data_IF_575182938426
#
_entry.id   IF_575182938426
#
_cell.length_a   1.000
_cell.length_b   1.000
_cell.length_c   1.000
_cell.angle_alpha   90.00
_cell.angle_beta   90.00
_cell.angle_gamma   90.00
#
_symmetry.space_group_name_H-M   'P 1'
#
loop_
_entity.id
_entity.type
_entity.pdbx_description
1 polymer ?
#
# COMPACT_ATOMS: atom_id res chain seq x y z
N UNK A 1 -13.41 -5.35 12.80
CA UNK A 1 -13.44 -4.29 12.17
C UNK A 1 -13.14 -3.78 11.17
N UNK A 2 -11.17 -3.74 11.42
CA UNK A 2 -10.65 -3.41 10.40
C UNK A 2 -10.65 -4.32 8.59
N UNK A 3 -11.10 -5.36 9.00
CA UNK A 3 -10.99 -6.44 7.86
C UNK A 3 -11.27 -5.45 6.09
N UNK A 4 -11.83 -4.25 6.19
CA UNK A 4 -12.47 -3.75 5.00
C UNK A 4 -10.77 -3.01 4.53
N UNK A 5 -10.01 -2.93 5.52
CA UNK A 5 -9.11 -1.81 4.52
C UNK A 5 -8.00 -2.69 4.06
N UNK A 6 -7.89 -4.17 4.71
CA UNK A 6 -7.23 -5.49 3.64
C UNK A 6 -8.32 -6.29 2.73
N UNK A 7 -9.10 -6.12 2.69
CA UNK A 7 -10.32 -6.40 1.62
C UNK A 7 -9.47 -6.94 0.28
N UNK A 8 -9.59 -8.30 0.02
CA UNK A 8 -9.15 -8.42 -1.32
C UNK A 8 -9.34 -7.54 -2.67
N UNK A 9 -10.92 -7.37 -2.40
CA UNK A 9 -11.20 -5.83 -3.58
C UNK A 9 -10.38 -4.83 -3.94
N UNK A 10 -9.40 -4.81 -2.21
CA UNK A 10 -8.25 -3.42 -2.75
C UNK A 10 -7.35 -3.66 -3.83
N UNK A 11 -6.97 -5.62 -3.28
CA UNK A 11 -5.88 -5.54 -4.11
C UNK A 11 -6.12 -5.78 -5.90
N UNK A 12 -7.48 -6.39 -5.96
CA UNK A 12 -7.90 -6.60 -6.92
C UNK A 12 -8.35 -5.43 -7.98
N UNK A 13 -8.67 -4.19 -7.27
CA UNK A 13 -9.06 -2.92 -7.98
C UNK A 13 -7.38 -2.14 -7.75
N UNK A 14 -6.30 -2.26 -7.65
CA UNK A 14 -5.21 -2.13 -7.74
C UNK A 14 -4.60 -2.83 -8.50
N UNK A 15 -4.44 -3.89 -8.50
CA UNK A 15 -4.08 -4.80 -9.91
C UNK A 15 -4.88 -4.55 -11.09
N UNK A 16 -6.61 -3.77 -11.30
CA UNK A 16 -7.21 -3.86 -12.25
C UNK A 16 -6.83 -2.41 -12.98
N UNK A 17 -6.69 -1.56 -12.06
CA UNK A 17 -5.85 -0.13 -12.39
C UNK A 17 -4.34 -0.15 -13.05
N UNK A 18 -3.65 -0.94 -12.67
CA UNK A 18 -2.22 -1.15 -12.72
C UNK A 18 -1.88 -1.84 -14.52
N UNK A 19 -3.07 -3.23 -14.46
CA UNK A 19 -2.90 -4.03 -15.52
C UNK A 19 -3.61 -2.96 -17.14
N UNK A 20 -4.84 -2.04 -16.53
CA UNK A 20 -5.40 -0.93 -17.70
C UNK A 20 -4.01 -0.16 -18.04
N UNK A 21 -3.64 0.77 -17.12
CA UNK A 21 -2.28 1.49 -17.25
C UNK A 21 -1.39 0.94 -18.50
N UNK A 22 -0.98 -0.64 -18.40
CA UNK A 22 -0.09 -1.26 -19.06
C UNK A 22 -0.54 -1.71 -19.94
N UNK A 23 -1.79 -1.95 -20.28
CA UNK A 23 -2.15 -2.50 -22.12
C UNK A 23 -2.96 -0.70 -22.69
N UNK A 24 -2.26 0.60 -22.16
CA UNK A 24 -3.09 1.43 -22.65
C UNK A 24 -2.02 1.82 -23.64
N UNK A 25 -0.40 1.66 -23.68
CA UNK A 25 0.41 2.10 -25.25
C UNK A 25 -0.33 1.80 -26.36
N UNK A 26 -1.25 0.93 -26.70
CA UNK A 26 -0.60 0.94 -27.96
C UNK A 26 -2.31 1.79 -28.73
N UNK A 27 -2.96 1.69 -27.74
CA UNK A 27 -4.13 3.30 -27.65
C UNK A 27 -3.89 4.25 -27.88
N UNK A 28 -2.55 4.41 -27.01
CA UNK A 28 -2.43 5.66 -26.96
C UNK A 28 -1.82 6.51 -28.38
N UNK A 29 -0.80 5.14 -28.99
CA UNK A 29 -0.41 5.28 -30.17
C UNK A 29 -1.05 5.42 -31.60
N UNK A 30 -2.25 4.99 -30.93
CA UNK A 30 -3.26 5.27 -32.36
C UNK A 30 -4.06 6.34 -32.33
N UNK A 31 -4.28 6.47 -30.83
CA UNK A 31 -4.61 8.33 -30.67
C UNK A 31 -4.04 9.72 -31.32
N UNK A 32 -2.51 9.02 -31.05
CA UNK A 32 -1.34 9.88 -31.51
C UNK A 32 -1.16 10.26 -32.89
N UNK A 33 -1.31 9.09 -33.74
CA UNK A 33 -1.63 8.71 -35.39
C UNK A 33 -3.02 9.28 -35.46
N UNK A 34 -4.01 9.26 -35.15
CA UNK A 34 -5.53 9.97 -35.28
C UNK A 34 -5.23 11.70 -35.06
N UNK A 35 -4.79 12.03 -33.82
CA UNK A 35 -4.27 13.43 -33.57
C UNK A 35 -3.57 14.51 -34.99
N UNK A 36 -2.91 13.29 -35.25
CA UNK A 36 -1.71 14.24 -36.29
C UNK A 36 -2.37 13.76 -37.46
N UNK A 37 -3.49 13.73 -38.09
CA UNK A 37 -4.26 13.11 -39.54
C UNK A 37 -5.03 14.42 -39.43
N UNK A 38 -5.77 14.75 -38.43
CA UNK A 38 -6.20 16.07 -38.30
C UNK A 38 -5.81 17.50 -37.76
N UNK A 39 -4.16 17.16 -37.45
CA UNK A 39 -3.65 18.42 -37.96
C UNK A 39 -3.02 18.34 -39.31
N UNK A 40 -3.08 17.51 -39.94
CA UNK A 40 -2.83 17.43 -41.63
C UNK A 40 -3.80 18.26 -42.07
N UNK A 41 -5.13 18.08 -41.95
CA UNK A 41 -6.32 18.61 -42.19
C UNK A 41 -6.35 20.14 -41.91
N UNK A 42 -5.83 20.35 -41.21
CA UNK A 42 -6.00 22.08 -40.87
C UNK A 42 -6.30 22.40 -39.75
N UNK A 43 -7.02 21.61 -38.88
CA UNK A 43 -7.53 21.48 -37.78
C UNK A 43 -6.58 22.10 -36.46
N UNK A 44 -7.09 23.09 -35.88
CA UNK A 44 -6.59 23.44 -34.25
C UNK A 44 -7.13 22.44 -33.03
N UNK A 45 -5.84 21.53 -32.74
CA UNK A 45 -6.35 20.54 -32.15
C UNK A 45 -6.08 21.36 -30.69
N UNK A 46 -7.24 20.76 -29.85
CA UNK A 46 -6.50 20.73 -28.36
C UNK A 46 -5.63 19.44 -27.96
N UNK A 47 -4.54 20.01 -26.79
CA UNK A 47 -3.76 19.10 -26.71
C UNK A 47 -4.50 17.69 -26.49
N UNK A 48 -3.82 16.74 -26.91
CA UNK A 48 -3.58 14.92 -26.78
C UNK A 48 -3.35 15.21 -25.40
N UNK A 49 -3.61 13.39 -24.71
CA UNK A 49 -3.18 12.98 -23.86
C UNK A 49 -1.50 12.99 -23.48
N UNK A 50 -1.22 12.79 -22.51
CA UNK A 50 0.15 13.12 -22.73
C UNK A 50 0.77 11.64 -22.27
N UNK A 51 1.01 11.02 -23.67
CA UNK A 51 1.35 9.64 -23.53
C UNK A 51 2.64 9.65 -22.83
N UNK A 52 3.75 10.16 -22.61
CA UNK A 52 4.82 10.14 -21.63
C UNK A 52 4.52 10.05 -20.33
N UNK A 53 3.70 11.04 -20.01
CA UNK A 53 3.62 10.71 -18.65
C UNK A 53 2.36 9.70 -18.38
N UNK A 54 1.52 8.98 -19.24
CA UNK A 54 1.11 7.74 -19.37
C UNK A 54 1.60 6.92 -18.63
N UNK A 55 2.87 6.53 -19.65
CA UNK A 55 3.96 5.49 -19.98
C UNK A 55 4.41 5.30 -18.56
N UNK A 56 4.98 6.60 -18.14
CA UNK A 56 6.15 6.70 -16.86
C UNK A 56 5.09 6.13 -15.59
N UNK A 57 3.39 6.51 -15.65
CA UNK A 57 2.16 6.07 -14.94
C UNK A 57 2.70 4.96 -14.90
N UNK A 58 2.60 4.22 -15.82
CA UNK A 58 2.10 2.42 -15.95
C UNK A 58 3.56 1.77 -15.34
N UNK A 59 5.04 2.42 -15.55
CA UNK A 59 5.99 2.19 -15.26
C UNK A 59 6.13 1.77 -13.92
N UNK A 60 5.63 3.11 -13.31
CA UNK A 60 6.06 3.29 -11.89
C UNK A 60 4.80 2.83 -10.75
N UNK A 61 3.58 2.51 -11.52
CA UNK A 61 2.38 2.05 -10.99
C UNK A 61 2.53 0.44 -10.75
N UNK A 62 3.36 -0.15 -12.11
CA UNK A 62 3.99 -1.74 -11.71
C UNK A 62 4.73 -2.06 -11.20
N UNK A 63 5.60 -1.22 -10.87
CA UNK A 63 7.11 -1.58 -9.75
C UNK A 63 6.16 -1.34 -8.63
N UNK A 64 5.75 -0.51 -8.06
CA UNK A 64 5.08 -0.58 -7.44
C UNK A 64 4.21 -1.48 -6.66
N UNK A 65 3.39 -1.38 -7.80
CA UNK A 65 2.48 -3.07 -7.53
C UNK A 65 2.88 -4.47 -7.10
N UNK A 66 4.20 -4.47 -7.93
CA UNK A 66 4.94 -5.81 -7.90
C UNK A 66 5.95 -5.33 -6.39
N UNK A 67 6.16 -4.92 -5.57
CA UNK A 67 6.92 -4.31 -4.75
C UNK A 67 5.81 -4.04 -3.76
N UNK A 68 4.51 -4.12 -3.64
CA UNK A 68 3.54 -3.84 -2.68
C UNK A 68 3.33 -5.63 -2.32
N UNK A 69 3.15 -6.53 -3.62
CA UNK A 69 2.88 -8.00 -3.88
C UNK A 69 4.01 -8.98 -3.23
N UNK A 70 5.71 -8.42 -3.16
CA UNK A 70 6.08 -9.51 -2.62
C UNK A 70 6.12 -8.43 -0.94
N UNK A 71 5.96 -7.42 -0.54
CA UNK A 71 6.10 -6.95 0.83
C UNK A 71 5.23 -7.41 1.73
N UNK A 72 3.47 -8.11 0.86
CA UNK A 72 2.46 -7.77 1.65
C UNK A 72 2.75 -9.43 2.46
N UNK A 73 3.07 -10.50 1.81
CA UNK A 73 3.65 -11.55 2.62
C UNK A 73 4.95 -11.97 3.61
N UNK A 74 5.67 -10.96 3.33
CA UNK A 74 7.13 -10.59 4.29
C UNK A 74 6.28 -9.82 5.37
N UNK A 75 5.31 -8.69 5.14
CA UNK A 75 4.85 -8.15 6.75
C UNK A 75 4.24 -8.90 7.27
N UNK A 76 2.81 -9.64 6.94
CA UNK A 76 2.14 -10.67 7.82
C UNK A 76 3.31 -11.71 8.16
N UNK A 77 4.33 -12.63 7.59
CA UNK A 77 5.34 -13.07 8.26
C UNK A 77 6.67 -12.94 9.33
N UNK A 78 6.56 -11.67 9.20
CA UNK A 78 8.00 -10.95 9.81
C UNK A 78 7.06 -10.29 11.35
N UNK A 79 6.04 -9.96 11.09
CA UNK A 79 5.42 -9.51 12.30
C UNK A 79 4.94 -10.81 13.60
N UNK A 80 4.61 -11.88 12.75
CA UNK A 80 3.92 -13.12 13.37
C UNK A 80 5.35 -13.64 14.26
N UNK A 81 6.74 -13.33 13.56
CA UNK A 81 8.30 -13.72 14.41
C UNK A 81 7.89 -12.83 15.38
N UNK A 82 8.22 -11.40 15.30
CA UNK A 82 8.76 -10.98 16.18
C UNK A 82 7.52 -9.98 17.53
N UNK A 83 5.88 -10.15 17.12
CA UNK A 83 5.08 -10.57 18.30
C UNK A 83 5.07 -11.66 19.29
N UNK A 84 5.44 -13.22 18.27
CA UNK A 84 5.73 -14.09 18.93
C UNK A 84 6.88 -14.33 20.26
N UNK A 85 8.02 -13.63 19.51
CA UNK A 85 8.99 -13.30 20.19
C UNK A 85 8.64 -12.47 21.76
N UNK A 86 7.98 -11.22 20.91
CA UNK A 86 8.10 -9.94 22.46
C UNK A 86 7.08 -10.43 23.14
N UNK A 87 6.36 -11.54 22.70
CA UNK A 87 5.24 -11.96 24.10
C UNK A 87 5.96 -13.06 24.52
N UNK A 88 6.60 -13.93 24.35
CA UNK A 88 7.44 -15.07 25.09
C UNK A 88 8.38 -14.27 26.37
N UNK A 89 8.62 -13.34 25.41
CA UNK A 89 9.78 -12.60 26.81
C UNK A 89 8.43 -11.38 27.49
N UNK A 90 7.03 -11.19 27.21
CA UNK A 90 6.69 -10.71 28.48
C UNK A 90 6.32 -11.35 29.33
N UNK A 91 5.72 -13.08 28.91
CA UNK A 91 5.35 -14.23 29.82
C UNK A 91 6.56 -14.76 30.45
N UNK A 92 8.24 -15.01 30.03
CA UNK A 92 9.30 -15.48 31.07
C UNK A 92 9.10 -14.24 32.22
N UNK A 93 9.31 -12.95 31.23
CA UNK A 93 9.77 -12.06 32.45
C UNK A 93 8.49 -12.00 33.92
N UNK A 94 6.88 -12.06 33.66
CA UNK A 94 6.39 -12.50 34.35
C UNK A 94 6.74 -13.55 35.46
N UNK A 95 6.83 -14.42 35.01
CA UNK A 95 7.71 -16.21 35.73
C UNK A 95 8.52 -15.53 36.60
N UNK A 96 10.10 -14.74 35.83
CA UNK A 96 11.20 -14.49 36.44
C UNK A 96 10.82 -13.74 38.03
N UNK A 97 9.89 -12.77 37.50
CA UNK A 97 9.62 -11.70 38.42
C UNK A 97 8.75 -12.07 39.59
N UNK A 98 7.77 -13.18 39.28
CA UNK A 98 7.40 -13.91 40.49
C UNK A 98 8.02 -14.64 41.24
N UNK A 99 9.32 -14.96 40.87
CA UNK A 99 9.97 -15.92 41.81
C UNK A 99 11.09 -15.38 42.56
N UNK A 100 10.82 -13.83 42.18
CA UNK A 100 11.75 -13.46 42.86
C UNK A 100 11.85 -12.91 44.82
N UNK A 101 12.85 -13.08 44.86
CA UNK A 101 12.73 -13.22 46.74
C UNK A 101 12.85 -11.16 47.39
N UNK A 102 12.94 -10.12 46.51
CA UNK A 102 12.60 -9.00 46.65
C UNK A 102 12.53 -8.71 45.47
N UNK A 103 10.72 -8.27 44.64
CA UNK A 103 10.61 -7.12 44.08
C UNK A 103 10.33 -5.79 43.74
N UNK A 104 11.26 -4.95 44.95
CA UNK A 104 11.70 -4.03 45.10
C UNK A 104 12.93 -3.58 44.93
N UNK A 105 13.99 -4.56 44.31
CA UNK A 105 14.94 -5.05 43.69
C UNK A 105 14.84 -3.87 42.49
N UNK A 106 15.83 -3.34 41.38
CA UNK A 106 16.18 -3.01 40.26
C UNK A 106 15.87 -3.98 39.11
N UNK A 107 15.34 -3.69 38.37
CA UNK A 107 15.04 -4.80 36.54
C UNK A 107 16.64 -5.01 36.56
N UNK A 108 17.44 -4.32 36.53
CA UNK A 108 18.95 -4.37 35.77
C UNK A 108 19.76 -5.60 37.09
N UNK A 109 19.55 -6.02 37.96
CA UNK A 109 19.60 -7.51 39.22
C UNK A 109 19.11 -8.73 38.41
N UNK A 110 18.00 -8.49 37.75
CA UNK A 110 17.55 -10.10 36.72
C UNK A 110 18.72 -10.41 35.31
N UNK A 111 19.13 -11.40 35.61
CA UNK A 111 20.19 -12.31 34.92
C UNK A 111 19.31 -12.23 33.31
N UNK A 112 19.78 -11.63 32.56
CA UNK A 112 18.82 -11.63 31.51
C UNK A 112 19.08 -12.99 30.69
N UNK A 113 20.34 -13.53 30.70
CA UNK A 113 20.21 -15.18 30.10
C UNK A 113 19.56 -16.10 30.43
N UNK A 114 18.39 -15.75 31.17
CA UNK A 114 17.20 -16.57 31.25
C UNK A 114 15.99 -16.28 30.40
N UNK A 115 16.01 -15.42 29.49
CA UNK A 115 15.34 -14.57 28.61
C UNK A 115 15.29 -15.35 27.34
N UNK A 116 14.58 -16.40 26.86
CA UNK A 116 14.48 -16.97 25.27
C UNK A 116 15.37 -15.86 24.35
N UNK A 117 14.92 -14.64 24.32
CA UNK A 117 15.21 -13.56 23.00
C UNK A 117 16.52 -13.71 22.65
N UNK A 118 17.62 -14.23 23.90
CA UNK A 118 18.82 -13.87 24.33
C UNK A 118 19.52 -14.95 23.50
N UNK A 119 18.59 -16.03 23.45
CA UNK A 119 19.58 -17.08 22.78
C UNK A 119 18.58 -17.07 21.50
N UNK A 120 18.05 -16.41 20.62
CA UNK A 120 17.68 -16.06 19.15
C UNK A 120 19.18 -16.36 18.38
N UNK A 121 18.78 -17.25 17.08
CA UNK A 121 19.54 -16.88 16.49
C UNK A 121 19.63 -15.45 15.84
N UNK A 122 18.82 -15.05 15.80
CA UNK A 122 18.66 -13.18 15.78
C UNK A 122 19.43 -12.17 16.77
N UNK A 123 19.55 -12.66 17.85
CA UNK A 123 20.40 -12.16 18.74
C UNK A 123 21.66 -11.49 17.93
N UNK A 124 22.35 -10.37 18.47
CA UNK A 124 23.58 -9.87 17.56
C UNK A 124 24.69 -10.68 18.79
N UNK A 125 25.85 -10.06 17.91
CA UNK A 125 27.64 -10.97 17.97
C UNK A 125 27.70 -10.53 19.76
N UNK A 126 27.42 -9.54 20.46
CA UNK A 126 27.67 -8.93 21.74
C UNK A 126 26.72 -9.75 22.62
N UNK A 127 27.03 -10.17 23.85
CA UNK A 127 26.67 -10.69 24.64
C UNK A 127 25.53 -9.56 25.78
N UNK A 128 24.33 -10.07 25.99
CA UNK A 128 23.49 -9.38 26.95
C UNK A 128 24.06 -8.68 28.14
N UNK A 129 24.19 -7.58 28.76
CA UNK A 129 24.93 -7.14 30.01
C UNK A 129 23.97 -6.98 31.02
N UNK A 130 22.50 -7.09 30.25
CA UNK A 130 21.53 -6.37 30.72
C UNK A 130 20.06 -6.58 30.12
N UNK A 131 19.09 -6.60 31.72
CA UNK A 131 17.82 -6.36 30.99
C UNK A 131 17.51 -5.77 29.93
N UNK A 132 17.85 -4.50 29.98
CA UNK A 132 17.72 -3.22 29.20
C UNK A 132 18.30 -3.43 27.92
N UNK A 133 19.23 -3.96 27.54
CA UNK A 133 19.65 -4.82 26.22
C UNK A 133 18.34 -5.66 25.68
N UNK A 134 17.87 -6.31 26.30
CA UNK A 134 16.65 -7.23 25.75
C UNK A 134 15.66 -6.30 25.69
N UNK A 135 15.40 -5.65 26.10
CA UNK A 135 14.12 -4.37 26.12
C UNK A 135 15.32 -3.45 25.01
N UNK A 136 15.58 -2.76 24.31
CA UNK A 136 16.41 -2.42 23.45
C UNK A 136 16.43 -3.57 21.84
N UNK A 137 16.66 -4.29 22.14
CA UNK A 137 16.85 -5.07 20.93
C UNK A 137 15.17 -5.79 20.47
N UNK A 138 14.20 -6.02 21.62
CA UNK A 138 12.61 -5.50 21.13
C UNK A 138 12.02 -4.39 20.26
N UNK A 139 12.73 -3.60 20.78
CA UNK A 139 12.72 -1.98 20.50
C UNK A 139 13.21 -2.06 19.30
N UNK A 140 14.06 -2.38 18.58
CA UNK A 140 14.71 -2.48 17.68
C UNK A 140 14.14 -3.52 16.20
N UNK A 141 14.08 -4.75 16.85
CA UNK A 141 13.12 -5.50 15.81
C UNK A 141 11.76 -5.20 15.65
N UNK A 142 10.43 -4.14 16.67
CA UNK A 142 9.85 -3.19 16.11
C UNK A 142 9.61 -2.41 15.44
N UNK A 143 10.97 -1.60 15.29
CA UNK A 143 11.74 -0.39 14.61
C UNK A 143 11.77 -0.94 13.00
N UNK A 144 12.50 -2.50 13.31
CA UNK A 144 13.17 -2.81 11.70
C UNK A 144 11.48 -3.25 11.22
N UNK A 145 10.36 -3.73 11.77
CA UNK A 145 9.03 -4.09 11.32
C UNK A 145 8.20 -3.28 10.33
N UNK A 146 8.32 -1.90 11.52
CA UNK A 146 7.79 -0.69 11.37
C UNK A 146 8.44 -0.24 9.88
N UNK A 147 10.34 -0.05 9.57
CA UNK A 147 10.69 -0.05 8.40
C UNK A 147 10.63 -0.96 7.16
N UNK A 148 9.66 -1.69 7.27
CA UNK A 148 8.82 -2.78 6.32
C UNK A 148 7.57 -1.94 6.43
N UNK A 149 7.14 -1.79 6.76
CA UNK A 149 5.50 -1.06 6.85
C UNK A 149 5.69 0.09 6.21
N UNK A 150 6.53 1.06 6.37
CA UNK A 150 6.98 2.26 5.69
C UNK A 150 6.98 2.64 4.50
N UNK A 151 8.22 1.24 3.95
CA UNK A 151 8.36 1.01 2.67
C UNK A 151 7.36 0.76 2.10
N UNK A 152 6.10 -0.03 2.16
CA UNK A 152 5.25 -1.05 1.94
C UNK A 152 3.85 0.65 1.97
N UNK A 153 4.16 1.31 2.78
CA UNK A 153 3.12 2.58 2.72
C UNK A 153 3.69 3.88 1.28
N UNK A 154 5.35 3.78 1.37
CA UNK A 154 5.45 4.38 0.20
C UNK A 154 5.46 3.89 -1.25
N UNK A 155 5.21 2.56 -1.41
CA UNK A 155 4.60 1.86 -2.57
C UNK A 155 3.15 2.29 -2.93
N UNK A 156 2.31 1.84 -1.76
CA UNK A 156 0.96 2.51 -1.47
C UNK A 156 1.10 4.01 -2.36
N UNK A 157 1.29 4.59 -1.71
CA UNK A 157 1.36 6.50 -2.01
C UNK A 157 1.54 6.74 -3.48
N UNK A 158 2.69 6.07 -4.27
CA UNK A 158 3.04 6.01 -5.80
C UNK A 158 2.22 5.68 -6.60
N UNK A 159 1.41 4.55 -6.24
CA UNK A 159 -0.12 3.95 -6.82
C UNK A 159 -1.12 5.40 -6.82
N UNK A 160 -0.99 5.96 -5.18
CA UNK A 160 -2.46 6.81 -5.29
C UNK A 160 -2.14 8.20 -5.77
N UNK A 161 -0.67 8.62 -5.56
CA UNK A 161 0.23 9.77 -7.21
C UNK A 161 -0.28 9.84 -8.24
N UNK A 162 -0.21 8.55 -9.04
CA UNK A 162 -0.73 8.17 -10.27
C UNK A 162 -2.20 8.22 -10.90
N UNK A 163 -2.85 7.45 -9.58
CA UNK A 163 -4.55 7.53 -9.50
C UNK A 163 -5.04 9.21 -9.62
N UNK A 164 -4.75 9.68 -8.70
CA UNK A 164 -4.90 10.85 -8.85
C UNK A 164 -4.50 12.15 -9.26
N UNK A 165 -3.25 12.11 -9.93
CA UNK A 165 -2.36 12.82 -10.41
C UNK A 165 -2.73 12.56 -12.00
N UNK A 166 -2.23 11.16 -12.85
CA UNK A 166 -2.07 11.35 -14.32
C UNK A 166 -3.25 10.79 -14.51
N UNK A 167 -3.65 9.92 -14.13
CA UNK A 167 -4.74 9.07 -14.18
C UNK A 167 -6.53 9.77 -14.54
N UNK A 168 -6.30 11.27 -13.49
CA UNK A 168 -7.50 12.20 -13.33
C UNK A 168 -7.23 13.03 -14.52
N UNK A 169 -6.14 13.55 -15.05
CA UNK A 169 -6.17 14.18 -16.22
C UNK A 169 -6.19 13.78 -17.36
N UNK A 170 -5.74 12.39 -17.26
CA UNK A 170 -6.23 10.82 -19.10
C UNK A 170 -7.96 11.38 -19.20
N UNK A 171 -8.22 11.05 -18.16
CA UNK A 171 -9.66 11.17 -18.12
C UNK A 171 -10.60 12.63 -18.66
N UNK A 172 -10.13 13.03 -17.62
CA UNK A 172 -10.44 14.90 -17.99
C UNK A 172 -10.14 15.22 -20.02
N UNK A 173 -8.77 15.11 -19.96
CA UNK A 173 -8.70 14.99 -21.61
C UNK A 173 -9.11 14.26 -22.35
N UNK A 174 -9.65 13.36 -22.54
CA UNK A 174 -10.37 12.46 -23.25
C UNK A 174 -11.72 13.26 -23.15
N UNK A 175 -12.68 14.06 -22.51
CA UNK A 175 -13.82 14.26 -22.44
C UNK A 175 -13.69 16.02 -22.89
N UNK A 176 -12.71 16.45 -22.94
CA UNK A 176 -12.33 17.57 -23.85
C UNK A 176 -12.59 17.71 -25.30
N UNK A 177 -13.15 19.07 -25.92
CA UNK A 177 -12.86 18.94 -27.54
C UNK A 177 -11.39 18.25 -28.09
N UNK A 178 -12.10 17.77 -29.43
CA UNK A 178 -11.17 16.75 -29.96
C UNK A 178 -10.50 18.64 -30.77
N UNK A 179 -10.68 19.34 -31.12
CA UNK A 179 -10.09 20.57 -31.72
C UNK A 179 -11.04 21.55 -31.33
N UNK A 180 -10.51 23.28 -31.50
CA UNK A 180 -10.82 24.06 -31.12
C UNK A 180 -11.89 24.78 -32.68
N UNK A 181 -11.96 24.53 -33.83
CA UNK A 181 -12.26 24.98 -34.69
C UNK A 181 -13.59 24.42 -34.94
N UNK A 182 -14.01 22.87 -34.54
CA UNK A 182 -15.13 22.45 -35.30
C UNK A 182 -16.00 22.26 -34.19
N UNK A 183 -17.47 21.92 -33.96
CA UNK A 183 -18.61 21.81 -33.61
C UNK A 183 -17.70 20.87 -32.16
N UNK A 184 -17.94 21.03 -30.73
CA UNK A 184 -16.87 20.09 -29.78
C UNK A 184 -17.70 19.02 -29.89
N UNK A 185 -16.97 18.08 -30.23
CA UNK A 185 -16.93 16.45 -30.09
C UNK A 185 -15.68 16.19 -29.23
N UNK A 186 -15.89 15.40 -28.03
CA UNK A 186 -14.92 15.32 -27.28
C UNK A 186 -14.06 13.97 -27.82
N UNK A 187 -12.81 14.21 -27.66
CA UNK A 187 -11.64 13.63 -27.92
C UNK A 187 -12.52 11.71 -27.92
N UNK A 188 -12.41 11.64 -26.75
CA UNK A 188 -12.83 9.71 -26.81
C UNK A 188 -14.15 9.60 -28.00
N UNK A 189 -15.07 10.66 -28.14
CA UNK A 189 -15.96 10.30 -29.23
C UNK A 189 -15.22 10.08 -30.95
N UNK A 190 -14.53 11.20 -30.70
CA UNK A 190 -13.89 11.34 -32.10
C UNK A 190 -12.80 9.87 -32.42
N UNK A 191 -12.64 9.41 -31.50
CA UNK A 191 -11.33 8.40 -31.40
C UNK A 191 -12.69 7.07 -31.60
N UNK A 192 -13.81 6.86 -31.69
CA UNK A 192 -14.84 6.25 -31.97
C UNK A 192 -15.12 6.43 -33.47
N UNK A 193 -15.16 7.61 -33.97
CA UNK A 193 -15.68 7.49 -35.25
C UNK A 193 -14.95 7.41 -36.85
N UNK A 194 -13.61 7.17 -36.47
CA UNK A 194 -12.96 6.15 -37.79
C UNK A 194 -13.06 4.64 -37.54
N UNK A 195 -13.61 4.48 -36.15
CA UNK A 195 -13.53 3.18 -36.01
C UNK A 195 -12.18 2.11 -35.95
N UNK A 196 -11.34 3.26 -35.46
CA UNK A 196 -9.56 2.87 -35.20
C UNK A 196 -9.12 2.70 -33.93
N UNK A 197 -10.09 2.76 -32.58
CA UNK A 197 -9.13 2.83 -31.30
C UNK A 197 -10.32 2.57 -30.37
N UNK A 198 -10.05 1.54 -29.46
CA UNK A 198 -10.61 0.54 -28.17
C UNK A 198 -9.43 1.04 -26.95
N UNK A 199 -10.29 1.41 -26.27
CA UNK A 199 -9.78 1.52 -24.24
C UNK A 199 -9.34 0.14 -24.05
N UNK A 200 -8.41 0.05 -23.11
CA UNK A 200 -8.05 -1.57 -22.40
C UNK A 200 -9.72 -1.78 -21.82
N UNK A 201 -10.08 -2.86 -21.85
CA UNK A 201 -11.56 -4.09 -20.98
C UNK A 201 -12.64 -3.06 -21.83
N UNK A 202 -12.63 -1.98 -22.40
CA UNK A 202 -13.59 -1.79 -23.11
C UNK A 202 -14.21 -2.55 -24.64
N UNK A 203 -15.42 -2.90 -24.69
CA UNK A 203 -16.39 -3.26 -26.05
C UNK A 203 -16.13 -2.51 -27.26
N UNK A 204 -15.60 -2.79 -28.25
CA UNK A 204 -15.16 -2.19 -29.22
C UNK A 204 -14.54 -2.96 -30.52
N UNK A 205 -15.36 -3.08 -31.63
CA UNK A 205 -14.51 -3.74 -32.74
C UNK A 205 -13.92 -2.65 -33.91
N UNK A 206 -12.87 -3.35 -34.22
CA UNK A 206 -11.95 -2.54 -35.06
C UNK A 206 -12.45 -2.82 -36.04
N UNK A 207 -12.51 -1.05 -36.86
CA UNK A 207 -13.05 -1.86 -38.27
C UNK A 207 -14.70 -1.27 -38.74
N UNK A 208 -15.54 -1.70 -37.36
CA UNK A 208 -16.45 -0.98 -37.64
C UNK A 208 -16.67 0.02 -37.85
N UNK A 209 -17.78 0.74 -38.59
CA UNK A 209 -18.20 2.05 -38.70
C UNK A 209 -19.78 2.33 -38.05
N UNK A 210 -19.42 2.79 -36.86
CA UNK A 210 -20.43 3.30 -35.54
C UNK A 210 -21.42 4.52 -36.24
N UNK A 211 -22.60 4.64 -35.69
CA UNK A 211 -23.78 5.60 -36.15
C UNK A 211 -23.01 6.82 -35.03
N UNK A 212 -23.50 7.78 -35.13
CA UNK A 212 -22.98 9.43 -34.46
C UNK A 212 -23.88 8.72 -32.85
N UNK A 213 -24.92 8.31 -33.10
CA UNK A 213 -25.91 7.82 -31.12
C UNK A 213 -24.88 6.37 -30.79
N UNK A 214 -24.62 5.61 -31.46
CA UNK A 214 -23.90 4.28 -30.94
C UNK A 214 -22.14 5.17 -30.47
N UNK A 215 -21.61 6.24 -31.00
CA UNK A 215 -20.37 6.48 -30.27
C UNK A 215 -20.86 7.51 -29.07
N UNK A 216 -21.89 7.97 -29.42
CA UNK A 216 -22.24 8.64 -27.93
C UNK A 216 -22.38 8.18 -27.02
N UNK A 217 -23.24 6.89 -27.15
CA UNK A 217 -23.67 5.89 -25.97
C UNK A 217 -21.83 5.24 -25.30
N UNK A 218 -21.55 5.03 -26.39
CA UNK A 218 -20.20 4.36 -26.32
C UNK A 218 -18.65 5.05 -25.06
N UNK A 219 -18.92 6.55 -25.91
CA UNK A 219 -17.67 7.46 -24.95
C UNK A 219 -18.84 7.44 -24.19
N UNK A 220 -19.57 7.74 -23.54
CA UNK A 220 -20.48 7.77 -22.11
C UNK A 220 -19.87 6.39 -21.42
N UNK A 221 -20.57 5.44 -21.87
CA UNK A 221 -19.88 4.22 -21.49
C UNK A 221 -18.66 4.33 -21.09
N UNK A 222 -17.50 4.38 -21.94
CA UNK A 222 -16.15 4.22 -21.69
C UNK A 222 -15.77 5.03 -20.66
N UNK A 223 -16.03 6.66 -20.57
CA UNK A 223 -15.83 7.48 -19.34
C UNK A 223 -16.53 7.15 -17.77
N UNK A 224 -17.38 6.66 -18.41
CA UNK A 224 -17.61 5.60 -16.84
C UNK A 224 -17.15 4.67 -16.40
N UNK A 225 -16.58 4.06 -17.32
CA UNK A 225 -15.78 3.05 -17.09
C UNK A 225 -14.57 3.10 -16.19
N UNK A 226 -14.11 4.33 -16.79
CA UNK A 226 -12.36 5.39 -16.08
C UNK A 226 -12.65 5.51 -15.17
N UNK A 227 -13.65 6.31 -14.98
CA UNK A 227 -14.33 7.00 -13.22
C UNK A 227 -14.33 6.11 -12.76
N UNK A 228 -15.02 4.71 -12.46
CA UNK A 228 -15.28 3.69 -12.01
C UNK A 228 -13.92 2.78 -11.46
N UNK A 229 -12.99 2.58 -12.50
CA UNK A 229 -11.88 2.02 -12.44
C UNK A 229 -10.92 3.52 -11.47
N UNK A 230 -10.80 4.20 -11.73
CA UNK A 230 -10.26 5.06 -10.75
C UNK A 230 -10.58 5.02 -9.35
N UNK A 231 -12.12 4.99 -9.08
CA UNK A 231 -12.82 5.66 -7.81
C UNK A 231 -12.61 3.98 -7.32
N UNK A 232 -12.35 3.20 -7.62
CA UNK A 232 -12.17 1.65 -6.82
C UNK A 232 -10.33 1.67 -6.61
N UNK A 233 -9.49 2.48 -7.49
CA UNK A 233 -8.46 2.01 -7.20
C UNK A 233 -7.77 3.19 -6.34
N UNK A 234 -8.48 4.33 -6.20
CA UNK A 234 -8.36 5.43 -5.10
C UNK A 234 -8.90 5.07 -3.65
N UNK A 235 -9.85 4.34 -3.86
CA UNK A 235 -10.52 3.82 -2.66
C UNK A 235 -9.40 2.50 -2.09
N UNK A 236 -9.20 1.71 -2.84
CA UNK A 236 -7.91 0.77 -2.65
C UNK A 236 -6.54 1.48 -1.75
N UNK A 237 -5.96 2.20 -2.79
CA UNK A 237 -5.11 2.95 -1.97
C UNK A 237 -4.94 3.44 -0.73
N UNK A 238 -6.53 4.56 -1.07
CA UNK A 238 -6.44 4.58 0.43
C UNK A 238 -6.39 4.12 1.93
N UNK A 239 -7.61 3.16 1.21
CA UNK A 239 -7.76 2.19 2.24
C UNK A 239 -6.28 1.28 2.77
N UNK A 240 -5.39 1.09 1.62
CA UNK A 240 -4.16 0.58 2.37
C UNK A 240 -3.32 1.63 2.96
N UNK A 241 -3.06 2.67 2.62
CA UNK A 241 -2.49 3.94 3.35
C UNK A 241 -3.01 4.06 5.05
N UNK A 242 -4.75 4.09 4.97
CA UNK A 242 -5.05 4.02 6.49
C UNK A 242 -4.56 3.07 7.18
N UNK A 243 -5.00 1.52 6.71
CA UNK A 243 -4.00 -0.07 7.23
C UNK A 243 -2.83 0.65 7.86
N UNK A 244 -1.57 1.40 7.22
CA UNK A 244 -0.34 1.53 7.27
C UNK A 244 -0.31 3.16 8.54
N UNK A 245 -0.85 3.81 8.24
CA UNK A 245 -1.01 4.58 9.50
C UNK A 245 -1.65 3.68 10.76
N UNK A 246 -2.54 3.46 10.86
CA UNK A 246 -2.80 2.70 11.86
C UNK A 246 -2.09 1.71 12.64
N UNK A 247 -0.97 0.50 11.77
CA UNK A 247 -0.10 0.04 12.10
C UNK A 247 1.06 0.68 12.78
N UNK A 248 1.10 1.50 11.92
CA UNK A 248 2.48 2.64 12.44
C UNK A 248 1.91 3.06 13.69
N UNK A 249 1.19 3.80 14.45
CA UNK A 249 0.66 4.44 15.08
C UNK A 249 1.05 3.23 16.64
N UNK A 250 -0.22 2.21 16.21
CA UNK A 250 0.23 0.90 17.45
C UNK A 250 2.06 0.85 17.52
N UNK A 251 2.55 0.19 16.34
CA UNK A 251 3.81 0.10 16.66
C UNK A 251 4.43 1.01 17.41
N UNK A 252 4.31 2.49 17.32
CA UNK A 252 5.34 3.48 18.04
C UNK A 252 4.50 3.73 19.52
N UNK A 253 3.49 3.37 19.44
CA UNK A 253 2.74 3.41 21.01
C UNK A 253 3.86 2.18 21.71
N UNK A 254 3.77 0.83 21.09
CA UNK A 254 4.49 -0.44 21.58
C UNK A 254 5.84 -0.11 22.01
N UNK A 255 6.84 0.51 21.23
CA UNK A 255 7.63 1.17 21.32
C UNK A 255 7.81 2.31 22.13
N UNK A 256 7.09 2.86 22.65
CA UNK A 256 6.89 4.38 23.37
C UNK A 256 6.64 3.68 25.01
N UNK A 257 5.98 2.53 24.66
CA UNK A 257 5.88 1.81 26.33
C UNK A 257 7.32 1.00 26.46
N UNK A 258 7.44 0.23 25.53
CA UNK A 258 8.69 0.05 25.89
C UNK A 258 10.29 0.74 26.82
N UNK A 259 10.49 1.37 25.50
CA UNK A 259 10.93 2.69 25.97
C UNK A 259 11.07 3.30 27.22
N UNK A 260 9.86 3.10 28.01
CA UNK A 260 9.45 4.09 29.47
C UNK A 260 10.20 2.85 30.38
N UNK A 261 10.81 1.64 30.21
CA UNK A 261 11.95 1.12 30.86
C UNK A 261 13.30 1.68 31.16
N UNK A 262 13.24 1.37 32.50
CA UNK A 262 14.84 2.18 32.94
C UNK A 262 15.18 1.24 33.53
N UNK A 263 17.15 1.74 33.70
CA UNK A 263 17.73 0.72 34.23
C UNK A 263 17.24 0.38 36.25
N UNK A 264 16.91 2.03 36.56
CA UNK A 264 16.21 2.03 38.00
C UNK A 264 15.01 1.50 38.34
N UNK A 265 14.24 1.29 37.13
CA UNK A 265 12.70 0.79 37.86
C UNK A 265 12.50 -0.46 38.45
N UNK A 266 11.87 -0.19 39.42
CA UNK A 266 11.90 -1.84 39.99
C UNK A 266 11.04 -3.01 39.42
N UNK A 267 11.18 -4.02 39.87
CA UNK A 267 10.42 -5.60 39.17
C UNK A 267 8.88 -5.18 39.49
N UNK A 268 8.90 -4.78 40.50
CA UNK A 268 7.52 -4.81 40.85
C UNK A 268 7.14 -3.54 39.65
N UNK A 269 7.06 -2.50 39.26
CA UNK A 269 6.62 -1.60 38.39
C UNK A 269 6.86 -1.70 36.87
N UNK A 270 8.12 -2.75 36.48
CA UNK A 270 8.45 -3.40 35.59
C UNK A 270 7.04 -4.03 35.14
N UNK A 271 7.12 -5.53 36.60
CA UNK A 271 5.87 -6.49 36.20
C UNK A 271 4.62 -6.11 35.43
N UNK A 272 3.96 -4.80 36.43
CA UNK A 272 2.76 -4.35 35.94
C UNK A 272 2.74 -3.02 35.02
N UNK A 273 3.95 -2.98 34.27
CA UNK A 273 3.93 -2.03 32.95
C UNK A 273 4.28 -2.67 31.47
N UNK A 274 4.72 -3.89 31.52
CA UNK A 274 4.93 -4.89 30.48
C UNK A 274 3.88 -5.79 30.31
N UNK A 275 2.93 -5.98 31.16
CA UNK A 275 1.65 -6.54 29.87
C UNK A 275 0.76 -5.52 29.18
N UNK A 276 1.20 -4.45 29.73
CA UNK A 276 0.47 -3.32 28.60
C UNK A 276 0.44 -3.48 27.28
N UNK A 277 1.98 -3.66 27.10
CA UNK A 277 1.80 -3.58 25.83
C UNK A 277 1.16 -4.55 24.93
N UNK A 278 0.71 -5.91 25.77
CA UNK A 278 -0.41 -6.71 24.77
C UNK A 278 -1.60 -6.33 24.06
N UNK A 279 -1.78 -5.04 24.63
CA UNK A 279 -2.76 -4.67 24.17
C UNK A 279 -2.89 -3.76 22.17
N UNK A 280 -1.65 -3.14 22.32
CA UNK A 280 -1.08 -3.04 20.94
C UNK A 280 -0.71 -3.52 19.71
N UNK A 281 -0.02 -4.56 20.52
CA UNK A 281 0.79 -6.08 20.08
C UNK A 281 -0.58 -6.86 19.62
N UNK A 282 -1.71 -7.00 20.42
CA UNK A 282 -2.68 -7.43 19.87
C UNK A 282 -3.36 -7.57 18.87
N UNK A 283 -3.63 -5.72 18.52
CA UNK A 283 -4.00 -5.35 17.35
C UNK A 283 -2.90 -5.40 16.01
N UNK A 284 -1.69 -5.13 16.40
CA UNK A 284 -0.63 -5.26 15.19
C UNK A 284 -0.50 -6.83 14.57
N UNK A 285 -1.06 -8.25 15.58
CA UNK A 285 -0.96 -9.28 15.13
C UNK A 285 -2.32 -9.54 14.25
N UNK A 286 -3.42 -9.05 14.84
CA UNK A 286 -4.85 -9.28 14.25
C UNK A 286 -4.55 -8.42 12.74
N UNK A 287 -4.06 -7.46 12.61
CA UNK A 287 -3.79 -6.58 11.47
C UNK A 287 -2.72 -7.28 10.55
N UNK A 288 -1.90 -7.85 11.30
CA UNK A 288 -0.83 -8.64 10.29
C UNK A 288 -1.01 -10.41 9.72
N UNK A 289 -2.21 -10.63 10.57
CA UNK A 289 -2.94 -11.78 10.09
C UNK A 289 -4.08 -11.72 9.29
N UNK A 290 -4.58 -10.79 8.97
CA UNK A 290 -4.96 -10.46 7.80
C UNK A 290 -4.38 -10.29 6.53
N UNK A 291 -3.08 -9.31 6.73
CA UNK A 291 -2.35 -9.89 5.67
C UNK A 291 -1.70 -11.58 5.47
N UNK A 292 -1.41 -11.75 6.27
CA UNK A 292 -1.16 -13.92 5.86
C UNK A 292 -2.12 -14.25 5.33
N UNK A 293 -3.31 -14.00 5.39
CA UNK A 293 -4.54 -14.51 4.24
C UNK A 293 -4.19 -14.16 3.21
N UNK A 294 -4.12 -12.74 2.83
CA UNK A 294 -3.82 -12.17 1.20
C UNK A 294 -2.78 -13.06 0.89
N UNK A 295 -1.74 -13.60 1.37
CA UNK A 295 -0.64 -14.25 0.81
C UNK A 295 -0.61 -15.38 -0.61
N UNK A 296 -2.54 -15.69 -0.89
CA UNK A 296 -2.46 -16.53 -1.59
C UNK A 296 -3.28 -15.81 -3.37
N UNK A 297 -2.82 -14.56 -3.34
CA UNK A 297 -3.22 -13.91 -4.50
C UNK A 297 -2.87 -13.00 -5.40
#
# INVERSE_FOLDING_TARGET
MLEYLLAEKNFAALKQYVKFLQDLPPALQEMTEFTEIFERQKHIMVPPPNVQSLRQAAQTSEMCWRAIQVATPALGSHSAQVLREIFAFIEEFQVVVSKADNRRKTIVTIDPRQFSLVRSPAWGNAPAESIIDVLREMDRRLEQYRGMLLNFKTRVIGLAESIHGIFVRFIECLTMPICTCDKPIPKIEAYYSLGKIGLPGTTYEPGRLYSQEERIAQSKEHVEFLFNLRRRAASAANNLSDFCYRMSCMLDEAQQMLRNHYPAMTMARAKSALPMLQGPLNDVQSMSDQLGKLTRL
#
